data_IF_980458758336
#
_entry.id   IF_980458758336
#
_cell.length_a   1.000
_cell.length_b   1.000
_cell.length_c   1.000
_cell.angle_alpha   90.00
_cell.angle_beta   90.00
_cell.angle_gamma   90.00
#
_symmetry.space_group_name_H-M   'P 1'
#
loop_
_entity.id
_entity.type
_entity.pdbx_description
1 polymer ?
#
# COMPACT_ATOMS: atom_id res chain seq x y z
N UNK A 1 -9.60 -4.34 -6.11
CA UNK A 1 -8.58 -4.90 -6.87
C UNK A 1 -7.43 -5.44 -5.65
N UNK A 2 -7.22 -6.89 -5.70
CA UNK A 2 -6.10 -7.03 -4.19
C UNK A 2 -5.24 -8.08 -5.13
N UNK A 3 -3.97 -8.05 -4.56
CA UNK A 3 -2.83 -9.06 -5.02
C UNK A 3 -1.93 -9.37 -3.68
N UNK A 4 -1.88 -10.56 -3.72
CA UNK A 4 -1.02 -11.20 -2.34
C UNK A 4 0.35 -11.76 -2.92
N UNK A 5 1.29 -11.64 -1.93
CA UNK A 5 2.63 -11.81 -2.07
C UNK A 5 3.29 -12.61 -1.25
N UNK A 6 4.85 -12.72 -1.12
CA UNK A 6 5.59 -13.03 0.02
C UNK A 6 7.10 -12.15 -0.09
N UNK A 7 7.21 -11.97 0.82
CA UNK A 7 8.24 -10.95 0.90
C UNK A 7 9.49 -12.00 0.82
N UNK A 8 11.15 -11.62 0.99
CA UNK A 8 12.32 -12.27 1.41
C UNK A 8 12.38 -13.24 2.76
N UNK A 9 11.78 -12.70 3.57
CA UNK A 9 11.55 -13.59 5.16
C UNK A 9 10.41 -14.20 5.09
N UNK A 10 9.95 -14.41 4.16
CA UNK A 10 8.64 -15.45 3.95
C UNK A 10 7.45 -15.13 4.47
N UNK A 11 7.24 -13.63 4.29
CA UNK A 11 6.01 -13.16 5.20
C UNK A 11 5.22 -12.92 3.86
N UNK A 12 4.00 -13.13 4.26
CA UNK A 12 2.47 -13.15 3.10
C UNK A 12 2.06 -11.74 3.40
N UNK A 13 1.47 -10.79 2.53
CA UNK A 13 1.40 -9.85 2.43
C UNK A 13 -0.04 -9.52 1.10
N UNK A 14 -0.77 -8.64 1.78
CA UNK A 14 -2.42 -8.03 0.61
C UNK A 14 -1.67 -7.12 0.84
N UNK A 15 -1.98 -6.25 -1.06
CA UNK A 15 -1.81 -5.10 -1.13
C UNK A 15 -3.39 -5.10 -2.22
N UNK A 16 -4.30 -4.07 -1.56
CA UNK A 16 -5.31 -3.61 -2.34
C UNK A 16 -5.40 -2.35 -2.15
N UNK A 17 -6.56 -1.59 -3.49
CA UNK A 17 -6.92 0.18 -3.81
C UNK A 17 -7.73 0.28 -2.62
N UNK A 18 -7.01 1.27 -1.58
CA UNK A 18 -7.99 1.73 -1.16
C UNK A 18 -9.19 3.04 -1.31
N UNK A 19 -9.99 3.00 -0.82
CA UNK A 19 -10.80 4.27 -1.30
C UNK A 19 -10.00 5.68 -0.87
N UNK A 20 -10.07 6.68 -2.12
CA UNK A 20 -9.22 8.65 -1.69
C UNK A 20 -9.87 8.77 -0.43
N UNK A 21 -10.72 8.46 0.02
CA UNK A 21 -11.77 8.76 1.18
C UNK A 21 -10.94 8.29 2.46
N UNK A 22 -10.57 7.07 2.37
CA UNK A 22 -10.03 5.80 3.20
C UNK A 22 -8.41 6.11 3.36
N UNK A 23 -8.21 6.57 2.35
CA UNK A 23 -6.15 7.29 2.10
C UNK A 23 -6.66 8.62 2.34
N UNK A 24 -6.69 8.70 3.91
CA UNK A 24 -6.66 10.30 4.54
C UNK A 24 -6.78 11.78 4.33
N UNK A 25 -6.75 12.21 5.00
CA UNK A 25 -5.96 13.80 4.66
C UNK A 25 -5.12 13.41 6.26
N UNK A 26 -4.09 13.36 5.79
CA UNK A 26 -2.96 14.07 6.99
C UNK A 26 -3.14 15.13 7.03
N UNK A 27 -3.25 15.88 7.77
CA UNK A 27 -3.85 17.31 8.55
C UNK A 27 -2.88 18.46 7.24
N UNK A 28 -1.40 17.71 7.90
CA UNK A 28 -0.44 18.71 7.09
C UNK A 28 0.18 18.13 5.49
N UNK A 29 -0.48 17.31 4.94
CA UNK A 29 -0.28 16.94 3.59
C UNK A 29 -1.60 17.42 2.47
N UNK A 30 -1.16 18.19 1.57
CA UNK A 30 -2.14 19.11 0.47
C UNK A 30 -2.50 18.04 0.28
N UNK A 31 -4.08 17.87 -0.18
CA UNK A 31 -4.87 17.07 -1.21
C UNK A 31 -3.79 16.13 -2.24
N UNK A 32 -3.55 14.98 -2.47
CA UNK A 32 -2.98 14.86 -3.64
C UNK A 32 -3.74 15.29 -4.63
N UNK A 33 -3.09 14.78 -5.74
CA UNK A 33 -3.24 14.98 -7.26
C UNK A 33 -4.50 14.27 -7.44
N UNK A 34 -5.68 14.49 -8.50
CA UNK A 34 -6.33 13.36 -8.85
C UNK A 34 -6.07 12.17 -9.78
N UNK A 35 -5.12 12.55 -10.10
CA UNK A 35 -4.42 11.22 -10.83
C UNK A 35 -3.67 9.99 -10.05
N UNK A 36 -3.58 10.39 -8.45
CA UNK A 36 -2.53 9.48 -7.85
C UNK A 36 -3.75 8.50 -7.19
N UNK A 37 -3.67 6.85 -7.03
CA UNK A 37 -4.81 5.92 -6.58
C UNK A 37 -3.87 5.06 -5.11
N UNK A 38 -4.22 4.78 -3.93
CA UNK A 38 -4.05 4.72 -3.21
C UNK A 38 -3.51 2.96 -2.66
N UNK A 39 -2.49 2.52 -2.10
CA UNK A 39 -2.15 0.93 -2.08
C UNK A 39 -1.78 0.74 -0.66
N UNK A 40 -2.55 0.44 0.04
CA UNK A 40 -2.45 -0.35 1.24
C UNK A 40 -1.79 -1.95 1.24
N UNK A 41 -0.62 -2.34 2.16
CA UNK A 41 -0.48 -3.45 2.17
C UNK A 41 -0.50 -3.85 3.99
N UNK A 42 -0.73 -4.87 3.87
CA UNK A 42 -0.99 -5.33 5.55
C UNK A 42 -0.32 -6.75 5.33
N UNK A 43 0.69 -6.79 6.31
CA UNK A 43 0.99 -8.46 6.29
C UNK A 43 -0.34 -9.04 7.06
N UNK A 44 -0.36 -10.50 6.96
CA UNK A 44 -1.47 -11.42 7.34
C UNK A 44 -0.92 -12.42 8.22
N UNK A 45 0.29 -12.49 7.82
CA UNK A 45 1.23 -14.02 8.12
C UNK A 45 1.93 -13.95 9.58
N UNK A 46 1.96 -12.43 10.32
CA UNK A 46 2.90 -11.44 11.37
C UNK A 46 1.87 -10.29 12.00
N UNK A 47 1.08 -10.42 12.45
CA UNK A 47 0.04 -9.46 13.26
C UNK A 47 0.78 -8.26 13.59
N UNK A 48 2.34 -8.32 14.20
CA UNK A 48 3.54 -7.35 14.65
C UNK A 48 3.93 -6.34 13.46
N UNK A 49 3.68 -6.91 12.05
CA UNK A 49 3.80 -6.10 11.33
C UNK A 49 2.92 -4.95 10.93
N UNK A 50 3.66 -3.50 11.39
CA UNK A 50 2.81 -2.56 11.06
C UNK A 50 2.47 -2.47 9.28
N UNK A 51 1.48 -2.34 9.25
CA UNK A 51 0.63 -1.91 7.70
C UNK A 51 1.46 -0.65 6.98
N UNK A 52 1.53 -0.83 5.73
CA UNK A 52 2.60 -0.13 5.24
C UNK A 52 1.29 0.82 3.76
N UNK A 53 1.55 1.38 3.39
CA UNK A 53 0.87 2.19 2.75
C UNK A 53 1.68 3.18 0.96
N UNK A 54 1.46 3.65 -0.05
CA UNK A 54 1.88 3.95 -1.02
C UNK A 54 1.17 4.63 -2.05
N UNK A 55 1.35 5.71 -2.47
CA UNK A 55 0.58 6.24 -3.77
C UNK A 55 1.22 5.99 -4.92
N UNK A 56 0.05 5.62 -5.88
CA UNK A 56 0.75 4.79 -7.19
C UNK A 56 0.01 5.89 -8.39
N UNK A 57 0.40 6.24 -9.40
CA UNK A 57 -0.53 6.58 -10.43
C UNK A 57 -1.79 5.83 -10.89
N UNK A 58 -3.05 6.46 -10.91
CA UNK A 58 -4.30 5.18 -11.12
C UNK A 58 -4.34 4.89 -12.39
N UNK A 59 -4.57 3.23 -11.91
CA UNK A 59 -4.54 2.39 -12.67
C UNK A 59 -3.45 1.35 -12.74
N UNK A 60 -2.14 1.92 -12.23
CA UNK A 60 -0.74 1.51 -12.23
C UNK A 60 -1.26 -0.34 -11.20
N UNK A 61 -1.96 0.16 -10.01
CA UNK A 61 -1.51 -0.88 -9.45
C UNK A 61 -2.34 -2.37 -9.91
N UNK A 62 -2.80 -2.24 -11.17
CA UNK A 62 -3.60 -3.71 -11.93
C UNK A 62 -2.75 -4.23 -12.61
N UNK A 63 -1.78 -3.35 -13.40
CA UNK A 63 -0.74 -3.69 -14.25
C UNK A 63 0.46 -3.89 -13.73
N UNK A 64 0.54 -3.82 -12.47
CA UNK A 64 2.00 -3.82 -11.60
C UNK A 64 2.34 -5.62 -11.36
N UNK A 65 3.22 -5.87 -12.23
CA UNK A 65 3.83 -7.66 -11.35
C UNK A 65 3.83 -7.85 -9.98
N UNK A 66 4.09 -8.80 -9.44
CA UNK A 66 3.92 -9.10 -8.37
C UNK A 66 5.90 -8.74 -7.87
N UNK A 67 6.33 -8.79 -8.64
CA UNK A 67 7.94 -8.34 -8.12
C UNK A 67 8.20 -7.05 -8.27
N UNK A 68 7.53 -6.11 -8.83
CA UNK A 68 7.27 -4.52 -8.83
C UNK A 68 6.51 -4.56 -7.98
N UNK A 69 5.35 -5.00 -7.15
CA UNK A 69 5.01 -4.49 -6.01
C UNK A 69 5.42 -5.26 -5.15
N UNK A 70 6.39 -5.88 -4.58
CA UNK A 70 7.58 -5.88 -4.12
C UNK A 70 8.47 -4.85 -3.66
N UNK A 71 8.70 -4.23 -5.07
CA UNK A 71 9.77 -3.09 -4.91
C UNK A 71 9.13 -2.31 -4.65
N UNK A 72 7.88 -1.90 -4.76
CA UNK A 72 6.84 -0.56 -4.06
C UNK A 72 6.85 -1.13 -3.07
N UNK A 73 6.24 -2.14 -1.77
CA UNK A 73 5.93 -2.34 -0.57
C UNK A 73 7.42 -1.91 -0.20
N UNK A 74 8.22 -2.13 -0.20
CA UNK A 74 9.82 -1.81 0.08
C UNK A 74 9.77 -0.11 0.61
N UNK A 75 9.12 0.26 -0.61
CA UNK A 75 9.34 2.27 -0.64
C UNK A 75 8.36 2.88 0.07
N UNK A 76 7.30 1.96 0.71
CA UNK A 76 6.15 2.32 1.09
C UNK A 76 6.27 2.74 2.54
N UNK A 77 5.68 3.67 2.78
CA UNK A 77 5.71 4.23 4.11
C UNK A 77 4.92 3.67 5.51
N UNK A 78 4.66 3.67 6.43
CA UNK A 78 4.13 3.02 7.96
C UNK A 78 2.78 3.59 7.69
N UNK A 79 1.66 2.98 7.82
CA UNK A 79 0.43 3.41 7.87
C UNK A 79 -0.05 4.09 9.05
N UNK A 80 -0.10 5.72 9.43
CA UNK A 80 0.01 6.68 10.57
C UNK A 80 -0.99 6.45 11.59
N UNK A 81 -2.09 5.46 11.00
CA UNK A 81 -3.55 5.19 11.62
C UNK A 81 -3.63 4.33 12.67
N UNK A 82 -2.07 3.61 12.69
CA UNK A 82 -2.20 2.21 13.42
C UNK A 82 -0.94 3.24 14.57
N UNK A 83 -1.70 3.92 15.36
CA UNK A 83 -0.65 4.01 16.96
C UNK A 83 -0.74 2.49 17.54
#
# INVERSE_FOLDING_TARGET
MTKTFQDDDGRRWKAWLASREVFWPDPNEKAPPDDFEAVVFVCFSDPYQAQRRLRLPQGSFEQLSLDDLKKHFKKAKLDPAIR
#
